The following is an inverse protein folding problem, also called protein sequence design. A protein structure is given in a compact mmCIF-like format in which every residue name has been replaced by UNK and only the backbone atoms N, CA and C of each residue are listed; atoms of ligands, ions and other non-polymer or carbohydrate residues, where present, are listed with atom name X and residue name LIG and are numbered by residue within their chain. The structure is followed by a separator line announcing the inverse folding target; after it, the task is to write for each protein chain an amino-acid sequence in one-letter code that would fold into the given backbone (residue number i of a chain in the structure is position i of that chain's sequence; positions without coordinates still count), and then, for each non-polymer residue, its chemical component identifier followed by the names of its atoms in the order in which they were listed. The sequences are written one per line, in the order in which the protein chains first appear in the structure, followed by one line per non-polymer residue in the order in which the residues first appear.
data_IF_782681830030
#
_entry.id   IF_782681830030
#
_cell.length_a   1.000
_cell.length_b   1.000
_cell.length_c   1.000
_cell.angle_alpha   90.00
_cell.angle_beta   90.00
_cell.angle_gamma   90.00
#
_symmetry.space_group_name_H-M   'P 1'
#
loop_
_entity.id
_entity.type
_entity.pdbx_description
1 polymer ?
#
# COMPACT_ATOMS: atom_id res chain seq x y z
N UNK A 1 -46.36 12.01 22.04
CA UNK A 1 -45.25 11.55 22.49
C UNK A 1 -44.55 10.18 22.24
N UNK A 2 -45.27 9.09 22.94
CA UNK A 2 -44.94 7.98 22.76
C UNK A 2 -45.13 7.55 21.46
N UNK A 3 -45.35 8.11 20.56
CA UNK A 3 -45.24 7.58 19.34
C UNK A 3 -44.23 8.23 18.31
N UNK A 4 -43.90 9.35 18.58
CA UNK A 4 -42.46 10.00 17.92
C UNK A 4 -41.40 9.46 18.98
N UNK A 5 -41.30 9.08 19.53
CA UNK A 5 -40.35 8.33 19.92
C UNK A 5 -40.19 6.89 19.78
N UNK A 6 -41.03 5.93 19.54
CA UNK A 6 -41.40 4.52 18.65
C UNK A 6 -40.97 4.69 17.35
N UNK A 7 -41.22 5.80 16.60
CA UNK A 7 -40.57 6.14 14.99
C UNK A 7 -39.40 6.44 15.36
N UNK A 8 -38.89 7.50 16.29
CA UNK A 8 -37.35 7.31 16.13
C UNK A 8 -36.62 6.08 16.26
N UNK A 9 -36.94 5.80 17.53
CA UNK A 9 -36.41 4.32 17.85
C UNK A 9 -36.48 3.58 16.51
N UNK A 10 -37.27 3.10 15.70
CA UNK A 10 -37.70 2.34 14.55
C UNK A 10 -36.51 3.10 13.40
N UNK A 11 -36.71 4.26 13.52
CA UNK A 11 -35.70 5.11 12.64
C UNK A 11 -34.32 4.60 12.98
N UNK A 12 -34.03 4.49 14.35
CA UNK A 12 -32.85 4.11 15.21
C UNK A 12 -32.71 2.30 14.91
N UNK A 13 -33.11 1.79 14.36
CA UNK A 13 -33.26 0.31 13.74
C UNK A 13 -31.51 0.28 12.73
N UNK A 14 -31.07 -0.13 14.12
CA UNK A 14 -29.46 -0.06 13.32
C UNK A 14 -29.14 -0.40 11.88
N UNK A 15 -28.94 0.57 10.91
CA UNK A 15 -28.26 0.53 9.71
C UNK A 15 -27.33 -0.64 9.75
N UNK A 16 -27.76 -1.47 9.06
CA UNK A 16 -27.20 -2.38 8.48
C UNK A 16 -25.99 -2.20 8.05
N UNK A 17 -24.82 -2.64 8.00
CA UNK A 17 -23.50 -2.12 7.50
C UNK A 17 -23.36 -3.13 5.99
N UNK A 18 -23.87 -2.26 4.85
CA UNK A 18 -23.49 -3.19 3.27
C UNK A 18 -22.29 -3.11 3.05
N UNK A 19 -21.56 -4.38 3.23
CA UNK A 19 -20.24 -4.77 3.51
C UNK A 19 -19.80 -6.11 3.01
N UNK A 20 -19.55 -6.28 1.65
CA UNK A 20 -18.86 -7.24 1.05
C UNK A 20 -17.28 -7.39 0.89
N UNK A 21 -17.09 -8.70 1.37
CA UNK A 21 -15.78 -8.74 1.27
C UNK A 21 -14.96 -9.05 -0.66
N UNK A 22 -13.62 -8.81 -0.68
CA UNK A 22 -13.16 -8.59 -2.06
C UNK A 22 -11.71 -9.55 -1.23
N UNK A 23 -11.65 -10.08 -2.66
CA UNK A 23 -10.25 -11.26 -2.30
C UNK A 23 -9.25 -10.38 -4.03
N UNK A 24 -8.47 -9.36 -3.61
CA UNK A 24 -7.23 -8.85 -5.03
C UNK A 24 -6.13 -9.78 -4.87
N UNK A 25 -6.64 -10.47 -6.40
CA UNK A 25 -5.22 -11.07 -6.94
C UNK A 25 -4.22 -10.70 -8.17
N UNK A 26 -2.96 -10.77 -8.08
CA UNK A 26 -2.52 -10.37 -9.48
C UNK A 26 -2.43 -11.74 -10.37
N UNK A 27 -2.72 -11.46 -11.44
CA UNK A 27 -2.49 -13.03 -12.65
C UNK A 27 -1.72 -12.50 -13.48
N UNK A 28 -1.05 -13.60 -14.07
CA UNK A 28 -0.36 -13.64 -14.95
C UNK A 28 -0.73 -14.38 -16.26
N UNK A 29 -1.22 -14.02 -17.20
CA UNK A 29 -1.55 -14.86 -18.80
C UNK A 29 -0.17 -16.09 -18.59
N UNK A 30 -0.65 -16.98 -18.23
CA UNK A 30 0.23 -17.90 -18.83
C UNK A 30 0.46 -18.28 -20.47
N UNK A 31 -0.40 -18.39 -21.14
CA UNK A 31 0.02 -18.54 -22.58
C UNK A 31 0.09 -16.70 -23.33
N UNK A 32 -0.07 -15.76 -22.80
CA UNK A 32 0.44 -14.56 -23.24
C UNK A 32 1.88 -14.13 -22.87
N UNK A 33 2.16 -13.09 -23.57
CA UNK A 33 3.46 -12.66 -23.09
C UNK A 33 3.51 -11.82 -21.27
N UNK A 34 4.97 -12.73 -21.05
CA UNK A 34 4.35 -13.38 -19.20
C UNK A 34 4.99 -12.36 -18.65
N UNK A 35 5.03 -10.85 -19.40
CA UNK A 35 5.66 -9.71 -18.46
C UNK A 35 4.39 -8.51 -18.32
N UNK A 36 2.93 -9.46 -18.64
CA UNK A 36 2.02 -8.35 -18.09
C UNK A 36 1.12 -9.10 -17.40
N UNK A 37 0.82 -8.03 -15.72
CA UNK A 37 0.04 -8.37 -14.96
C UNK A 37 -1.05 -7.72 -14.78
N UNK A 38 -2.38 -8.42 -14.73
CA UNK A 38 -3.66 -7.75 -14.04
C UNK A 38 -4.07 -8.28 -12.53
N UNK A 39 -4.60 -6.71 -12.42
CA UNK A 39 -5.62 -7.39 -11.05
C UNK A 39 -6.65 -8.02 -11.16
N UNK A 40 -7.05 -9.20 -10.37
CA UNK A 40 -8.78 -10.01 -10.96
C UNK A 40 -9.00 -9.44 -9.35
N UNK A 41 -10.39 -8.80 -9.11
CA UNK A 41 -10.88 -9.35 -7.34
C UNK A 41 -11.99 -10.24 -7.74
N UNK A 42 -11.95 -10.67 -6.73
CA UNK A 42 -12.93 -12.01 -6.57
C UNK A 42 -13.76 -11.26 -5.84
N UNK A 43 -15.07 -10.84 -5.89
CA UNK A 43 -16.69 -10.36 -5.40
C UNK A 43 -17.08 -11.50 -4.54
N UNK A 44 -17.44 -11.31 -3.03
CA UNK A 44 -18.16 -12.36 -2.40
C UNK A 44 -17.26 -13.77 -2.06
N UNK A 45 -16.27 -13.35 -1.97
CA UNK A 45 -14.85 -14.59 -1.72
C UNK A 45 -15.39 -15.73 -0.82
N UNK A 46 -15.37 -17.04 -1.18
CA UNK A 46 -15.77 -18.02 0.21
C UNK A 46 -14.55 -18.70 0.41
N UNK A 47 -14.21 -19.35 1.75
CA UNK A 47 -13.33 -20.15 2.47
C UNK A 47 -12.90 -21.28 1.06
N UNK A 48 -13.72 -21.70 0.29
CA UNK A 48 -13.34 -22.32 -1.02
C UNK A 48 -12.57 -21.89 -2.02
N UNK A 49 -12.74 -20.10 -2.58
CA UNK A 49 -11.90 -19.26 -2.91
C UNK A 49 -10.27 -19.38 -2.58
N UNK A 50 -10.38 -19.17 -0.97
CA UNK A 50 -9.29 -18.81 -0.61
C UNK A 50 -8.49 -20.13 -0.05
N UNK A 51 -8.85 -21.52 -0.07
CA UNK A 51 -8.04 -22.44 -0.18
C UNK A 51 -7.74 -22.82 -1.60
N UNK A 52 -8.43 -22.17 -2.82
CA UNK A 52 -8.19 -22.82 -3.92
C UNK A 52 -7.21 -21.34 -4.79
N UNK A 53 -7.24 -20.79 -4.76
CA UNK A 53 -6.44 -19.42 -5.20
C UNK A 53 -5.34 -19.08 -4.11
N UNK A 54 -4.16 -19.71 -4.40
CA UNK A 54 -3.09 -19.70 -4.05
C UNK A 54 -2.07 -19.20 -5.05
N UNK A 55 -1.41 -18.42 -4.14
CA UNK A 55 0.32 -17.92 -5.40
C UNK A 55 0.87 -19.37 -6.03
N UNK A 56 1.52 -19.70 -7.19
CA UNK A 56 2.22 -20.36 -7.60
C UNK A 56 1.34 -21.17 -8.28
N UNK A 57 -0.30 -20.89 -8.47
CA UNK A 57 -0.85 -21.86 -8.67
C UNK A 57 -1.87 -21.57 -10.15
N UNK A 58 -1.60 -22.40 -11.37
CA UNK A 58 -2.32 -22.40 -12.20
C UNK A 58 -3.46 -22.52 -12.41
N UNK A 59 -4.65 -21.61 -13.02
CA UNK A 59 -5.96 -21.29 -13.65
C UNK A 59 -6.41 -21.43 -14.73
N UNK A 60 -7.53 -22.40 -14.94
CA UNK A 60 -8.62 -21.45 -15.80
C UNK A 60 -10.01 -20.91 -15.83
N UNK A 61 -9.52 -20.07 -15.68
CA UNK A 61 -11.11 -18.71 -15.20
C UNK A 61 -11.94 -18.74 -16.28
N UNK A 62 -13.21 -19.03 -16.23
CA UNK A 62 -14.15 -18.46 -17.06
C UNK A 62 -15.23 -17.35 -16.52
N UNK A 63 -16.06 -16.76 -17.41
CA UNK A 63 -17.11 -15.85 -17.30
C UNK A 63 -16.17 -14.47 -16.47
N UNK A 64 -15.49 -14.47 -17.03
CA UNK A 64 -14.46 -12.91 -16.31
C UNK A 64 -14.85 -11.58 -16.85
N UNK A 65 -15.38 -10.63 -16.11
CA UNK A 65 -16.14 -9.64 -17.18
C UNK A 65 -14.62 -8.85 -16.37
N UNK A 66 -14.12 -7.67 -17.93
CA UNK A 66 -12.50 -7.15 -17.71
C UNK A 66 -13.32 -5.98 -17.95
N UNK A 67 -12.33 -5.06 -17.50
CA UNK A 67 -12.70 -3.48 -17.39
C UNK A 67 -11.85 -2.89 -18.09
N UNK A 68 -12.38 -1.29 -18.54
CA UNK A 68 -11.35 -0.32 -19.38
C UNK A 68 -9.70 -0.58 -18.95
N UNK A 69 -9.76 -0.67 -17.13
CA UNK A 69 -8.29 -0.23 -16.80
C UNK A 69 -7.74 -1.89 -16.83
N UNK A 70 -8.21 -2.92 -17.77
CA UNK A 70 -7.47 -3.81 -17.65
C UNK A 70 -7.73 -4.67 -16.63
N UNK A 71 -8.52 -4.32 -15.52
CA UNK A 71 -8.75 -4.95 -14.44
C UNK A 71 -9.61 -5.92 -14.82
N UNK A 72 -9.62 -7.61 -13.80
CA UNK A 72 -10.87 -8.75 -14.26
C UNK A 72 -11.61 -8.35 -13.17
N UNK A 73 -12.88 -8.72 -12.66
CA UNK A 73 -14.00 -8.91 -12.21
C UNK A 73 -14.14 -10.52 -12.32
N UNK A 74 -14.26 -10.97 -10.73
CA UNK A 74 -15.48 -12.45 -11.28
C UNK A 74 -16.88 -11.33 -10.79
N UNK A 75 -18.14 -12.20 -11.22
CA UNK A 75 -19.22 -12.01 -11.23
C UNK A 75 -19.96 -13.56 -10.68
N UNK A 76 -21.52 -13.54 -10.65
CA UNK A 76 -22.07 -14.97 -10.17
C UNK A 76 -21.83 -16.19 -10.78
N UNK A 77 -21.63 -16.05 -12.38
CA UNK A 77 -21.18 -17.41 -12.59
C UNK A 77 -19.64 -17.69 -13.17
N UNK A 78 -19.20 -16.62 -12.84
CA UNK A 78 -17.40 -17.01 -12.92
C UNK A 78 -16.90 -18.62 -12.19
N UNK A 79 -16.24 -19.20 -12.76
CA UNK A 79 -15.83 -20.33 -12.44
C UNK A 79 -14.39 -21.07 -12.32
N UNK A 80 -13.89 -21.61 -11.76
CA UNK A 80 -12.55 -21.58 -11.38
C UNK A 80 -12.01 -23.16 -11.87
N UNK A 81 -11.42 -23.92 -12.70
CA UNK A 81 -11.17 -25.01 -13.19
C UNK A 81 -8.90 -24.82 -12.94
N UNK A 82 -8.72 -25.79 -11.84
CA UNK A 82 -7.63 -25.60 -11.21
C UNK A 82 -6.70 -26.86 -12.46
N UNK A 83 -5.49 -26.50 -13.09
CA UNK A 83 -4.58 -27.22 -13.66
C UNK A 83 -3.25 -27.11 -12.92
N UNK A 84 -3.47 -27.99 -12.54
CA UNK A 84 -2.12 -28.26 -11.13
C UNK A 84 -0.98 -29.15 -11.81
N UNK A 85 -1.01 -29.71 -13.46
CA UNK A 85 -0.05 -29.90 -14.23
C UNK A 85 0.67 -28.69 -15.04
N UNK A 86 0.40 -27.66 -14.97
CA UNK A 86 0.74 -26.71 -15.64
C UNK A 86 1.46 -26.01 -14.21
N UNK A 87 3.03 -25.70 -14.50
CA UNK A 87 3.46 -25.17 -13.58
C UNK A 87 3.91 -23.72 -14.30
N UNK A 88 3.95 -22.50 -13.64
CA UNK A 88 4.62 -21.20 -14.10
C UNK A 88 6.26 -21.65 -13.87
N UNK A 89 7.38 -21.50 -14.66
CA UNK A 89 8.63 -21.75 -14.51
C UNK A 89 9.13 -20.31 -13.94
N UNK A 90 8.69 -19.47 -14.58
CA UNK A 90 9.58 -18.07 -14.20
C UNK A 90 9.40 -17.83 -12.96
N UNK A 91 10.31 -17.76 -12.30
CA UNK A 91 10.72 -16.50 -11.03
C UNK A 91 10.81 -15.14 -11.24
N UNK A 92 10.22 -14.93 -12.34
CA UNK A 92 9.97 -13.13 -12.25
C UNK A 92 8.49 -12.67 -11.32
N UNK A 93 7.81 -13.19 -11.04
CA UNK A 93 6.57 -12.97 -10.24
C UNK A 93 6.97 -13.70 -8.80
N UNK A 94 7.84 -14.87 -8.32
CA UNK A 94 7.94 -15.03 -7.15
C UNK A 94 7.76 -14.27 -5.93
N UNK A 95 7.22 -14.34 -4.91
CA UNK A 95 7.28 -13.12 -3.53
C UNK A 95 8.71 -13.87 -2.94
N UNK A 96 9.81 -12.70 -2.96
CA UNK A 96 10.61 -12.88 -2.30
C UNK A 96 11.45 -11.72 -1.52
N UNK A 97 12.10 -12.13 -0.37
CA UNK A 97 12.27 -11.04 0.91
C UNK A 97 13.31 -10.30 -0.22
N UNK A 98 13.10 -8.88 -0.30
CA UNK A 98 14.30 -8.17 -0.57
C UNK A 98 14.65 -6.75 0.39
N UNK A 99 16.22 -6.59 0.83
CA UNK A 99 16.80 -6.27 2.04
C UNK A 99 16.73 -4.84 1.25
N UNK A 100 16.84 -4.10 2.40
CA UNK A 100 16.20 -2.44 2.16
C UNK A 100 17.40 -2.20 1.37
N UNK A 101 19.22 -2.79 1.74
CA UNK A 101 20.06 -2.32 0.50
C UNK A 101 19.42 -2.86 -0.56
N UNK A 102 18.59 -4.02 -0.83
CA UNK A 102 19.02 -4.47 -2.23
C UNK A 102 17.60 -3.58 -2.84
N UNK A 103 17.30 -2.47 -2.75
CA UNK A 103 16.20 -1.24 -2.89
C UNK A 103 17.10 -0.41 -3.50
N UNK A 104 18.16 -0.32 -3.70
CA UNK A 104 19.32 1.11 -3.81
C UNK A 104 20.01 0.44 -5.38
N UNK A 105 20.22 -1.22 -5.90
CA UNK A 105 20.19 -1.46 -6.96
C UNK A 105 19.05 -2.00 -8.01
N UNK A 106 17.61 -1.88 -6.79
CA UNK A 106 16.58 -1.70 -7.86
C UNK A 106 16.36 -1.70 -9.04
N UNK A 107 16.78 -1.68 -10.30
CA UNK A 107 16.34 -1.86 -11.01
C UNK A 107 14.51 -1.93 -11.43
N UNK A 108 14.06 -0.64 -11.89
CA UNK A 108 12.55 -1.06 -12.25
C UNK A 108 12.12 -1.95 -13.08
N UNK A 109 13.37 -2.83 -13.86
CA UNK A 109 12.69 -3.68 -14.62
C UNK A 109 12.12 -4.86 -13.76
N UNK A 110 12.03 -4.81 -12.23
CA UNK A 110 10.64 -6.06 -11.53
C UNK A 110 9.89 -5.96 -12.21
N UNK A 111 9.04 -6.97 -12.98
CA UNK A 111 7.51 -6.86 -13.55
C UNK A 111 6.20 -6.70 -12.26
N UNK A 112 6.62 -6.36 -10.88
CA UNK A 112 6.26 -5.89 -10.19
C UNK A 112 6.86 -4.79 -9.50
N UNK A 113 5.92 -3.90 -9.36
CA UNK A 113 6.43 -2.48 -8.42
C UNK A 113 6.18 -2.90 -6.87
N UNK A 114 5.70 -4.24 -6.44
CA UNK A 114 5.49 -4.67 -5.23
C UNK A 114 6.51 -5.17 -4.66
N UNK A 115 6.98 -4.90 -3.66
CA UNK A 115 7.91 -5.79 -2.82
C UNK A 115 7.92 -6.20 -0.90
N UNK A 116 8.53 -6.59 -0.71
CA UNK A 116 8.14 -7.66 0.57
C UNK A 116 9.64 -7.65 1.51
N UNK A 117 9.68 -6.85 2.87
CA UNK A 117 10.93 -6.52 3.45
C UNK A 117 10.84 -7.25 4.84
N UNK A 118 11.96 -7.00 5.90
CA UNK A 118 12.16 -6.85 6.65
C UNK A 118 12.74 -5.90 7.74
N UNK A 119 12.72 -5.18 8.67
CA UNK A 119 13.52 -4.39 9.20
C UNK A 119 13.12 -3.91 10.71
N UNK A 120 14.10 -3.28 11.45
CA UNK A 120 13.26 -2.80 12.55
C UNK A 120 12.89 -1.20 12.67
N UNK A 121 11.74 -1.02 13.49
CA UNK A 121 11.58 0.50 13.79
C UNK A 121 12.16 1.39 13.95
N UNK A 122 12.10 2.42 13.57
CA UNK A 122 13.00 3.49 14.04
C UNK A 122 12.35 4.64 14.62
N UNK A 123 11.00 5.21 13.64
CA UNK A 123 10.60 6.27 13.68
C UNK A 123 8.90 6.03 13.62
N UNK A 124 8.10 5.89 13.92
CA UNK A 124 6.21 6.08 13.76
C UNK A 124 5.73 7.70 13.99
N UNK A 125 5.29 8.09 12.67
CA UNK A 125 3.93 9.13 12.51
C UNK A 125 2.35 8.78 12.53
N UNK A 126 1.79 9.37 13.22
CA UNK A 126 0.67 8.49 13.01
C UNK A 126 -0.11 10.32 12.87
N UNK A 127 -0.79 11.25 12.08
CA UNK A 127 -1.29 12.38 11.71
C UNK A 127 -3.18 11.66 11.34
N UNK A 128 -3.78 12.95 11.53
CA UNK A 128 -4.98 12.59 11.37
C UNK A 128 -5.06 11.92 9.77
N UNK A 129 -4.54 12.71 8.58
CA UNK A 129 -4.93 12.09 6.77
C UNK A 129 -3.63 11.13 7.26
N UNK A 130 -2.30 11.44 7.20
CA UNK A 130 -1.49 10.33 6.65
C UNK A 130 -0.99 9.59 7.90
N UNK A 131 -0.02 8.40 7.89
CA UNK A 131 1.02 8.10 8.37
C UNK A 131 2.62 7.72 7.35
N UNK A 132 3.07 7.71 8.79
CA UNK A 132 4.73 7.06 7.91
C UNK A 132 5.19 6.69 8.89
N UNK A 133 6.02 5.28 8.57
CA UNK A 133 7.26 4.40 9.32
C UNK A 133 8.46 4.46 8.65
N UNK A 134 9.51 4.63 9.72
CA UNK A 134 11.08 4.58 9.29
C UNK A 134 11.31 3.07 9.75
N UNK A 135 11.83 2.44 8.34
CA UNK A 135 12.57 1.27 8.90
C UNK A 135 13.92 1.88 8.92
N UNK A 136 15.06 0.54 9.29
CA UNK A 136 16.22 0.26 9.18
C UNK A 136 16.68 -1.51 8.94
N UNK A 137 17.66 -1.58 7.95
CA UNK A 137 17.99 -2.75 8.19
C UNK A 137 19.52 -3.04 8.78
N UNK A 138 20.34 -4.33 9.01
CA UNK A 138 21.99 -4.47 9.31
C UNK A 138 22.67 -3.46 9.09
N UNK A 139 22.54 -3.00 7.31
CA UNK A 139 23.54 -2.20 6.93
C UNK A 139 23.32 -0.54 7.00
N UNK A 140 22.48 -0.46 7.86
CA UNK A 140 21.86 0.87 8.46
C UNK A 140 21.18 1.93 7.15
N UNK A 141 21.22 0.71 6.35
CA UNK A 141 19.78 1.22 5.55
C UNK A 141 18.72 1.55 5.97
N UNK A 142 17.98 3.15 5.28
CA UNK A 142 16.76 3.39 6.03
C UNK A 142 15.87 3.04 4.84
N UNK A 143 14.28 2.86 5.25
CA UNK A 143 13.53 2.66 4.34
C UNK A 143 12.18 3.66 4.68
N UNK A 144 11.87 4.67 4.12
CA UNK A 144 10.47 5.65 4.69
C UNK A 144 9.33 5.26 3.62
N UNK A 145 8.29 4.96 4.63
CA UNK A 145 7.41 3.70 4.24
C UNK A 145 5.90 4.82 4.48
N UNK A 146 5.30 5.36 3.47
CA UNK A 146 4.46 6.46 3.40
C UNK A 146 3.25 5.31 3.38
N UNK A 147 2.19 6.40 4.17
CA UNK A 147 0.58 5.77 4.36
C UNK A 147 -0.11 6.75 3.73
N UNK A 148 -0.85 6.61 2.73
CA UNK A 148 -1.72 8.11 2.08
C UNK A 148 -3.19 8.03 2.71
N UNK A 149 -3.21 7.33 4.22
CA UNK A 149 -4.63 7.26 4.95
C UNK A 149 -4.00 7.30 6.38
N UNK A 150 -4.90 8.12 6.66
CA UNK A 150 -5.03 8.53 8.02
C UNK A 150 -5.71 7.52 9.58
N UNK A 151 -5.55 7.43 10.58
CA UNK A 151 -5.74 6.08 11.22
C UNK A 151 -7.18 5.83 11.34
N UNK A 152 -8.10 7.01 11.05
CA UNK A 152 -9.99 6.89 10.82
C UNK A 152 -10.22 6.40 9.65
N UNK A 153 -9.36 5.95 8.59
CA UNK A 153 -9.52 4.99 6.99
C UNK A 153 -8.59 3.76 7.80
N UNK A 154 -7.45 3.71 8.46
CA UNK A 154 -6.41 2.40 8.02
C UNK A 154 -5.92 2.62 9.40
N UNK A 155 -6.07 1.12 10.24
CA UNK A 155 -5.40 1.15 11.38
C UNK A 155 -3.56 0.68 11.33
N UNK A 156 -3.43 0.52 10.20
CA UNK A 156 -1.95 -0.36 9.54
C UNK A 156 -0.32 -0.11 10.99
N UNK A 157 -0.62 0.88 11.59
CA UNK A 157 0.14 0.77 12.38
C UNK A 157 -0.28 0.97 14.04
N UNK A 158 -1.23 0.34 13.82
CA UNK A 158 -1.80 0.18 14.95
C UNK A 158 -1.05 -1.34 15.67
N UNK A 159 -0.53 -1.17 17.38
CA UNK A 159 0.40 -2.07 18.18
C UNK A 159 1.87 -2.14 17.98
N UNK A 160 2.47 -1.04 16.90
CA UNK A 160 3.14 -0.97 16.21
C UNK A 160 4.65 -0.65 17.23
N UNK A 161 5.47 -0.87 17.54
CA UNK A 161 6.46 0.06 18.30
C UNK A 161 8.22 0.36 17.93
N UNK A 162 8.86 1.50 18.34
CA UNK A 162 10.02 1.39 18.10
C UNK A 162 10.75 0.48 19.17
N UNK A 163 12.01 0.40 17.72
CA UNK A 163 12.86 -0.92 18.20
C UNK A 163 11.88 -2.23 18.04
N UNK A 164 10.53 -2.51 17.52
CA UNK A 164 10.21 -3.77 17.16
C UNK A 164 11.10 -4.33 15.44
N UNK A 165 11.16 -5.58 15.92
CA UNK A 165 11.53 -6.29 14.91
C UNK A 165 10.09 -6.37 13.84
N UNK A 166 10.25 -6.11 12.12
CA UNK A 166 8.64 -6.71 11.58
C UNK A 166 9.25 -7.32 10.65
N UNK A 167 8.34 -7.89 10.07
CA UNK A 167 8.25 -8.00 8.53
C UNK A 167 7.32 -7.07 7.70
N UNK A 168 7.08 -6.56 6.27
CA UNK A 168 6.22 -5.87 5.70
C UNK A 168 6.07 -6.82 4.56
N UNK A 169 4.84 -6.52 3.80
CA UNK A 169 4.18 -7.46 3.02
C UNK A 169 3.55 -6.36 1.54
N UNK A 170 3.56 -6.49 0.23
CA UNK A 170 2.79 -5.53 -0.21
C UNK A 170 3.37 -4.11 -0.34
N UNK A 171 4.65 -3.82 -0.14
CA UNK A 171 4.89 -2.66 0.05
C UNK A 171 5.42 -2.22 -1.92
N UNK A 172 4.78 -1.10 -2.10
CA UNK A 172 4.57 -0.43 -3.35
C UNK A 172 6.19 0.38 -3.73
N UNK A 173 7.09 0.55 -4.23
CA UNK A 173 8.40 0.99 -4.41
C UNK A 173 8.15 2.31 -4.92
N UNK A 174 8.70 3.22 -4.17
CA UNK A 174 8.80 4.92 -5.10
C UNK A 174 10.12 5.54 -5.27
N UNK A 175 11.30 4.55 -5.25
CA UNK A 175 12.70 5.27 -5.76
C UNK A 175 13.68 5.14 -4.12
N UNK A 176 14.51 5.38 -4.75
CA UNK A 176 15.70 5.78 -3.82
C UNK A 176 16.15 7.18 -3.92
N UNK A 177 16.81 8.07 -2.69
CA UNK A 177 18.01 9.42 -2.27
C UNK A 177 19.57 8.46 -2.10
N UNK A 178 20.32 8.70 -3.12
CA UNK A 178 21.40 7.85 -3.18
C UNK A 178 22.32 8.72 -1.94
N UNK A 179 22.32 9.94 -2.17
CA UNK A 179 22.92 10.87 -0.90
C UNK A 179 22.61 10.90 0.34
N UNK A 180 21.31 10.16 1.01
CA UNK A 180 20.77 10.01 2.03
C UNK A 180 20.95 8.65 2.55
N UNK A 181 21.01 7.79 1.50
CA UNK A 181 20.91 6.30 2.13
C UNK A 181 19.22 6.37 2.08
N UNK A 182 18.12 6.81 1.81
CA UNK A 182 16.96 6.32 1.86
C UNK A 182 16.37 5.82 0.57
N UNK A 183 15.44 4.92 0.70
CA UNK A 183 14.36 4.06 -0.10
C UNK A 183 13.31 4.84 0.35
N UNK A 184 12.31 4.57 -0.83
CA UNK A 184 11.33 5.17 -0.24
C UNK A 184 9.72 3.86 -0.78
N UNK A 185 8.97 3.70 -0.07
CA UNK A 185 8.03 3.16 -0.52
C UNK A 185 6.56 3.60 -0.06
N UNK A 186 5.44 3.48 -0.49
CA UNK A 186 4.07 3.72 -0.31
C UNK A 186 3.51 1.74 0.27
N UNK A 187 2.20 2.44 1.35
CA UNK A 187 1.86 0.93 1.96
C UNK A 187 0.46 1.40 1.41
N UNK A 188 -0.48 0.09 1.44
CA UNK A 188 -1.69 0.14 1.37
C UNK A 188 -2.70 -0.37 2.06
N UNK A 189 -4.23 -0.75 1.94
CA UNK A 189 -4.90 -1.61 2.97
C UNK A 189 -4.52 -3.04 2.89
N UNK A 190 -3.88 -3.27 1.67
CA UNK A 190 -3.19 -5.02 1.73
C UNK A 190 -1.96 -4.91 1.84
N UNK A 191 -1.14 -3.89 2.37
CA UNK A 191 -0.18 -4.26 3.06
C UNK A 191 -0.45 -4.75 4.43
N UNK A 192 0.63 -5.89 4.97
CA UNK A 192 1.06 -6.62 6.15
C UNK A 192 2.39 -6.27 6.77
N UNK A 193 1.69 -5.54 8.27
CA UNK A 193 3.18 -5.42 9.35
C UNK A 193 2.81 -6.67 10.00
N UNK A 194 3.62 -7.35 10.66
CA UNK A 194 3.87 -8.52 11.25
C UNK A 194 5.03 -8.27 11.93
N UNK A 195 5.26 -9.33 13.01
CA UNK A 195 6.56 -9.43 13.86
C UNK A 195 6.43 -11.13 13.84
N UNK A 196 5.60 -11.77 13.08
CA UNK A 196 5.63 -13.08 13.52
C UNK A 196 4.97 -13.41 12.14
N UNK A 197 5.90 -13.48 10.69
CA UNK A 197 5.13 -13.27 9.56
C UNK A 197 5.19 -15.12 8.97
N UNK A 198 4.08 -15.32 8.26
CA UNK A 198 3.94 -17.04 7.80
C UNK A 198 4.70 -17.46 7.02
N UNK A 199 5.37 -16.46 6.69
CA UNK A 199 5.78 -17.04 5.21
C UNK A 199 7.61 -16.64 5.71
N UNK A 200 8.13 -18.36 5.48
CA UNK A 200 9.27 -18.64 5.72
C UNK A 200 10.06 -17.65 5.51
N UNK A 201 10.64 -17.21 4.17
CA UNK A 201 11.32 -16.58 3.87
C UNK A 201 11.87 -14.95 4.83
N UNK A 202 10.33 -14.42 5.05
CA UNK A 202 10.34 -13.09 6.06
C UNK A 202 10.93 -13.58 7.56
N UNK A 203 10.81 -15.16 7.81
CA UNK A 203 10.93 -15.29 9.06
C UNK A 203 12.37 -15.33 9.23
N UNK A 204 12.93 -16.15 8.15
CA UNK A 204 14.44 -16.52 8.01
C UNK A 204 14.97 -15.08 8.13
N UNK A 205 14.74 -13.96 6.98
CA UNK A 205 15.10 -12.56 7.16
C UNK A 205 14.99 -11.53 8.51
N UNK A 206 13.87 -12.12 9.48
CA UNK A 206 13.83 -11.89 10.99
C UNK A 206 14.55 -12.23 11.82
N UNK A 207 14.70 -13.34 11.21
CA UNK A 207 16.20 -14.17 12.54
C UNK A 207 17.28 -14.20 12.25
N UNK A 208 17.90 -13.67 11.24
CA UNK A 208 18.79 -12.79 10.41
C UNK A 208 19.45 -11.96 10.82
N UNK A 209 18.27 -10.76 10.50
CA UNK A 209 18.03 -9.53 11.33
C UNK A 209 18.40 -9.33 12.43
N UNK A 210 18.24 -10.13 13.65
CA UNK A 210 17.97 -10.05 14.89
C UNK A 210 19.22 -11.18 15.07
N UNK A 211 20.45 -12.14 14.52
CA UNK A 211 21.78 -12.10 14.61
C UNK A 211 22.34 -11.60 14.41
N UNK A 212 22.44 -10.76 13.36
CA UNK A 212 23.34 -9.58 13.18
C UNK A 212 23.11 -8.13 13.26
N UNK A 213 22.44 -7.93 14.56
CA UNK A 213 21.66 -6.69 14.92
C UNK A 213 23.11 -6.43 16.20
N UNK A 214 23.37 -4.85 16.04
CA UNK A 214 24.30 -4.76 17.06
C UNK A 214 23.94 -4.70 18.47
N UNK A 215 24.86 -5.44 19.38
CA UNK A 215 24.51 -5.24 20.74
C UNK A 215 23.84 -4.08 21.40
N UNK A 216 24.16 -2.61 21.08
CA UNK A 216 23.65 -1.32 21.03
C UNK A 216 22.59 -1.20 20.07
N UNK A 217 21.77 -1.49 20.09
CA UNK A 217 20.32 -1.32 19.13
C UNK A 217 20.38 0.07 19.59
N UNK A 218 20.00 0.70 20.85
CA UNK A 218 19.84 2.17 20.93
C UNK A 218 20.88 3.30 20.24
N UNK A 219 21.95 2.92 20.21
CA UNK A 219 22.95 3.53 19.28
C UNK A 219 22.91 3.50 17.69
N UNK A 220 22.69 2.35 17.15
CA UNK A 220 21.80 2.49 15.90
C UNK A 220 20.75 3.04 15.96
N UNK A 221 19.67 3.34 16.92
CA UNK A 221 18.57 3.87 16.43
C UNK A 221 18.71 5.35 16.49
N UNK A 222 19.63 6.03 16.94
CA UNK A 222 19.93 7.22 17.65
C UNK A 222 20.38 7.62 16.09
N UNK A 223 21.77 6.71 15.52
CA UNK A 223 21.92 7.38 14.40
C UNK A 223 21.05 7.59 13.25
N UNK A 224 20.03 6.50 13.27
CA UNK A 224 19.01 6.51 12.18
C UNK A 224 17.78 7.58 12.67
N UNK A 225 17.95 8.16 13.65
CA UNK A 225 17.03 9.28 13.82
C UNK A 225 17.83 10.69 13.69
N UNK A 226 19.24 11.24 13.65
CA UNK A 226 19.78 12.03 13.13
C UNK A 226 20.05 12.32 12.02
N UNK A 227 19.61 10.69 11.33
CA UNK A 227 20.05 10.93 9.61
C UNK A 227 18.17 11.38 9.15
N UNK A 228 17.31 11.02 9.80
CA UNK A 228 16.16 11.10 9.09
C UNK A 228 15.72 12.68 9.46
N UNK A 229 16.01 13.37 10.32
CA UNK A 229 16.07 15.13 10.86
C UNK A 229 16.73 15.59 9.52
N UNK A 230 18.27 15.48 9.41
CA UNK A 230 18.82 15.13 8.18
C UNK A 230 18.14 15.09 6.96
N UNK A 231 17.31 13.95 6.66
CA UNK A 231 16.79 13.71 5.26
C UNK A 231 15.50 15.30 5.48
N UNK A 232 14.38 14.82 6.24
CA UNK A 232 13.45 15.56 6.66
C UNK A 232 13.63 17.48 6.61
N UNK A 233 15.11 17.82 7.31
CA UNK A 233 15.25 19.31 6.33
C UNK A 233 15.31 19.45 5.47
N UNK A 234 16.45 18.65 4.60
CA UNK A 234 16.59 18.80 3.26
C UNK A 234 15.31 18.84 1.96
N UNK A 235 14.62 18.20 2.47
CA UNK A 235 13.09 18.32 2.10
C UNK A 235 12.41 19.65 2.11
N UNK A 236 12.13 19.64 3.21
CA UNK A 236 11.62 21.08 3.39
C UNK A 236 12.30 22.50 3.26
N UNK A 237 13.71 22.26 2.55
CA UNK A 237 13.90 23.44 2.13
C UNK A 237 14.15 23.77 0.76
N UNK A 238 14.34 22.67 0.06
CA UNK A 238 13.56 22.65 -1.39
C UNK A 238 12.76 22.71 -1.62
N UNK A 239 11.47 22.70 -1.03
CA UNK A 239 9.64 23.57 -1.16
C UNK A 239 9.95 25.30 -1.26
N UNK A 240 10.91 25.58 -0.80
CA UNK A 240 11.38 27.08 -0.33
C UNK A 240 12.28 27.71 -1.36
N UNK A 241 12.78 26.94 -2.32
CA UNK A 241 13.56 27.35 -3.53
C UNK A 241 12.45 27.49 -4.97
N UNK A 242 10.98 28.31 -5.17
CA UNK A 242 10.98 28.38 -5.98
C UNK A 242 11.34 30.16 -6.15
N UNK A 243 12.18 30.34 -6.60
CA UNK A 243 12.54 31.69 -7.35
C UNK A 243 13.36 31.36 -8.70
N UNK A 244 11.89 30.74 -9.89
CA UNK A 244 12.39 31.55 -11.13
C UNK A 244 11.20 31.20 -11.72
N UNK A 245 10.90 32.30 -12.32
CA UNK A 245 9.41 32.22 -13.33
C UNK A 245 8.89 31.03 -14.18
N UNK A 246 7.82 30.28 -14.11
CA UNK A 246 7.32 30.23 -15.91
C UNK A 246 5.60 30.07 -15.36
N UNK A 247 4.96 31.38 -15.27
CA UNK A 247 3.90 31.51 -15.82
C UNK A 247 3.21 31.31 -17.34
N UNK A 248 3.01 30.27 -17.09
CA UNK A 248 1.84 29.97 -17.82
C UNK A 248 0.69 28.67 -17.66
N UNK A 249 -0.28 28.51 -17.91
CA UNK A 249 -1.33 27.18 -17.32
C UNK A 249 -2.00 26.86 -16.42
N UNK A 250 -2.59 27.82 -15.82
CA UNK A 250 -3.76 28.18 -14.99
C UNK A 250 -4.91 28.59 -16.76
N UNK A 251 -5.06 27.46 -16.65
CA UNK A 251 -7.21 27.89 -17.80
C UNK A 251 -7.91 28.13 -16.96
N UNK A 252 -7.73 29.57 -17.21
CA UNK A 252 -8.87 30.24 -16.91
C UNK A 252 -9.50 30.58 -17.81
N UNK A 253 -10.97 28.86 -17.64
CA UNK A 253 -12.17 28.73 -18.45
C UNK A 253 -12.94 29.09 -16.36
N UNK A 254 -13.49 30.04 -16.74
CA UNK A 254 -15.02 30.52 -16.38
C UNK A 254 -15.88 29.26 -16.03
N UNK A 255 -15.92 28.51 -15.24
CA UNK A 255 -16.76 27.16 -14.66
C UNK A 255 -17.85 27.87 -15.03
N UNK A 256 -19.17 27.07 -15.03
CA UNK A 256 -20.38 27.09 -15.08
C UNK A 256 -20.90 27.76 -13.50
N UNK A 257 -20.48 27.26 -12.79
CA UNK A 257 -20.48 27.86 -11.93
C UNK A 257 -20.56 29.73 -11.14
N UNK A 258 -19.51 29.38 -11.98
CA UNK A 258 -18.89 31.23 -11.93
C UNK A 258 -20.04 31.79 -12.42
N UNK A 259 -20.30 31.25 -13.71
CA UNK A 259 -21.68 31.99 -14.68
C UNK A 259 -22.73 31.98 -13.53
N UNK A 260 -23.07 31.01 -12.81
CA UNK A 260 -24.59 31.15 -12.29
C UNK A 260 -24.66 32.15 -10.98
N UNK A 261 -23.57 32.13 -10.25
CA UNK A 261 -23.30 32.77 -9.03
C UNK A 261 -23.55 34.20 -9.39
N UNK A 262 -22.79 34.50 -10.80
CA UNK A 262 -23.05 36.14 -11.49
C UNK A 262 -24.40 36.45 -11.53
N UNK A 263 -25.01 36.03 -11.99
CA UNK A 263 -26.60 35.94 -12.46
C UNK A 263 -27.77 36.04 -11.06
N UNK A 264 -26.73 35.71 -10.01
CA UNK A 264 -27.61 35.87 -8.77
C UNK A 264 -27.75 37.29 -7.95
N UNK A 265 -28.92 37.84 -7.94
CA UNK A 265 -29.30 39.35 -7.77
C UNK A 265 -29.61 39.35 -6.09
N UNK A 266 -28.78 39.56 -5.36
CA UNK A 266 -28.62 39.42 -3.99
C UNK A 266 -29.26 40.33 -3.02
N UNK A 267 -29.41 41.27 -4.19
CA UNK A 267 -30.06 42.28 -3.50
C UNK A 267 -31.85 42.26 -3.12
N UNK A 268 -32.14 41.24 -3.79
CA UNK A 268 -33.10 40.85 -3.93
C UNK A 268 -33.64 40.03 -2.60
N UNK A 269 -33.15 39.55 -1.38
CA UNK A 269 -33.11 38.61 -0.37
C UNK A 269 -32.76 39.32 0.98
N UNK A 270 -32.90 40.82 1.16
CA UNK A 270 -33.37 41.42 2.23
C UNK A 270 -34.85 42.52 2.06
#
# INVERSE_FOLDING_TARGET
MAAKLKDSAEKLKMSKRDVVAVMKLLVVDQKGTPSKTYNFYVWNATDNHLQLLKEDSCFAIFNVYPKITGDLNSGVKTTFESKPNIKYESDLFKRKLITIEDLFSWNISSHLDEFDTVGIIVQLFVENATQEIWLCDTSARLLLIKISEGPSTCLLLDGLKRGQLISVCNLTYRGTSNELLVSKASANQLTIFSSYPKYKQLQNGLDDLKNKLPKKIDDLLKDCDNRIDKFKHRNSTSIFDESDEDVTLTSSKITSTDVALSLIDFDKFT
#
